data_IF_661609500153
#
_entry.id   IF_661609500153
#
_cell.length_a   1.000
_cell.length_b   1.000
_cell.length_c   1.000
_cell.angle_alpha   90.00
_cell.angle_beta   90.00
_cell.angle_gamma   90.00
#
_symmetry.space_group_name_H-M   'P 1'
#
loop_
_entity.id
_entity.type
_entity.pdbx_description
1 polymer ?
#
# COMPACT_ATOMS: atom_id res chain seq x y z
N UNK A 1 5.53 25.12 -3.62
CA UNK A 1 6.79 24.33 -2.41
C UNK A 1 7.87 25.28 -1.83
N UNK A 2 8.05 24.02 -1.50
CA UNK A 2 9.29 24.86 -0.36
C UNK A 2 10.54 25.41 -1.19
N UNK A 3 10.56 25.17 -2.31
CA UNK A 3 11.73 25.40 -3.60
C UNK A 3 13.15 24.87 -2.75
N UNK A 4 13.23 23.64 -2.05
CA UNK A 4 14.44 22.89 -1.44
C UNK A 4 14.27 21.64 -2.02
N UNK A 5 15.61 21.21 -2.43
CA UNK A 5 15.73 19.74 -3.75
C UNK A 5 15.68 19.32 -3.03
N UNK A 6 14.87 17.97 -3.35
CA UNK A 6 14.51 16.60 -2.60
C UNK A 6 15.68 16.36 -2.25
N UNK A 7 16.17 15.30 -0.87
CA UNK A 7 17.37 15.02 -0.48
C UNK A 7 16.93 13.17 -0.09
N UNK A 8 16.80 12.26 -0.67
CA UNK A 8 16.46 10.85 -1.02
C UNK A 8 16.95 10.15 1.13
N UNK A 9 15.77 10.18 1.44
CA UNK A 9 15.62 9.51 2.62
C UNK A 9 16.19 8.46 3.25
N UNK A 10 16.36 7.52 2.08
CA UNK A 10 16.71 5.85 1.69
C UNK A 10 17.05 5.32 0.66
N UNK A 11 17.76 4.54 0.67
CA UNK A 11 17.94 3.81 -1.12
C UNK A 11 17.10 3.54 -2.11
N UNK A 12 15.72 3.45 -1.20
CA UNK A 12 14.52 2.62 -1.44
C UNK A 12 13.40 3.74 -1.53
N UNK A 13 14.05 5.06 -1.10
CA UNK A 13 13.22 5.78 -1.68
C UNK A 13 13.71 6.93 -2.47
N UNK A 14 14.28 6.81 -3.26
CA UNK A 14 14.90 8.18 -4.00
C UNK A 14 14.17 9.44 -4.52
N UNK A 15 12.82 9.23 -4.66
CA UNK A 15 11.89 10.71 -5.33
C UNK A 15 10.93 10.64 -4.56
N UNK A 16 10.03 11.93 -4.67
CA UNK A 16 8.93 12.33 -4.14
C UNK A 16 7.56 11.31 -4.33
N UNK A 17 8.02 10.55 -5.70
CA UNK A 17 6.70 9.47 -5.73
C UNK A 17 6.94 8.52 -5.32
N UNK A 18 8.00 8.11 -4.85
CA UNK A 18 8.57 6.80 -4.09
C UNK A 18 7.97 7.44 -2.40
N UNK A 19 8.00 8.68 -2.24
CA UNK A 19 7.17 9.10 -1.05
C UNK A 19 5.82 8.63 -0.68
N UNK A 20 5.38 9.39 -1.95
CA UNK A 20 3.68 9.38 -2.33
C UNK A 20 3.23 7.43 -2.14
N UNK A 21 3.81 6.91 -2.98
CA UNK A 21 4.06 5.43 -3.15
C UNK A 21 3.89 4.57 -1.38
N UNK A 22 5.17 5.09 -0.72
CA UNK A 22 4.88 4.52 0.46
C UNK A 22 4.16 3.94 1.40
N UNK A 23 2.86 5.50 1.95
CA UNK A 23 2.08 4.58 2.68
C UNK A 23 1.10 3.81 1.71
N UNK A 24 0.89 3.90 0.39
CA UNK A 24 0.01 2.95 -0.53
C UNK A 24 0.40 1.30 -0.82
N UNK A 25 1.57 1.09 -0.63
CA UNK A 25 1.97 -0.27 -1.22
C UNK A 25 2.88 -1.01 0.05
N UNK A 26 3.37 0.27 1.05
CA UNK A 26 4.57 -0.70 2.06
C UNK A 26 3.81 -0.65 2.86
N UNK A 27 2.71 -0.41 3.67
CA UNK A 27 2.40 -0.61 4.76
C UNK A 27 1.67 -1.67 5.41
N UNK A 28 2.57 -2.88 5.75
CA UNK A 28 2.01 -4.10 5.83
C UNK A 28 1.84 -5.24 4.57
N UNK A 29 2.63 -4.97 3.54
CA UNK A 29 2.27 -5.57 2.56
C UNK A 29 3.65 -5.91 2.37
N UNK A 30 4.27 -6.30 2.81
CA UNK A 30 5.43 -7.12 3.14
C UNK A 30 4.85 -9.10 3.23
N UNK A 31 3.59 -8.95 3.46
CA UNK A 31 2.81 -10.24 3.83
C UNK A 31 2.46 -10.74 2.30
N UNK A 32 2.31 -11.62 1.89
CA UNK A 32 1.80 -12.34 0.74
C UNK A 32 3.00 -11.81 -0.13
N UNK A 33 2.34 -12.03 -1.70
CA UNK A 33 3.28 -12.39 -2.48
C UNK A 33 3.16 -10.97 -3.87
N UNK A 34 2.87 -10.09 -3.04
CA UNK A 34 3.24 -8.73 -3.42
C UNK A 34 4.94 -7.88 -3.15
N UNK A 35 5.17 -7.67 -4.62
CA UNK A 35 6.57 -6.74 -4.54
C UNK A 35 6.32 -5.72 -5.19
N UNK A 36 7.29 -5.05 -4.35
CA UNK A 36 6.69 -3.13 -4.54
C UNK A 36 7.52 -2.27 -5.34
N UNK A 37 8.10 -2.83 -6.64
CA UNK A 37 8.84 -2.50 -7.07
C UNK A 37 10.39 -1.53 -6.46
N UNK A 38 10.59 -2.07 -5.51
CA UNK A 38 11.92 -2.10 -4.96
C UNK A 38 12.82 -2.32 -6.06
N UNK A 39 14.02 -1.98 -6.63
CA UNK A 39 15.00 -2.07 -7.31
C UNK A 39 14.60 -1.80 -8.55
N UNK A 40 13.66 -1.23 -9.19
CA UNK A 40 13.50 -0.63 -10.27
C UNK A 40 13.08 0.98 -9.89
N UNK A 41 13.19 1.19 -11.39
CA UNK A 41 12.95 3.24 -11.06
C UNK A 41 11.61 4.15 -10.59
N UNK A 42 10.65 3.07 -10.06
CA UNK A 42 9.69 2.93 -9.67
C UNK A 42 9.20 2.60 -8.44
N UNK A 43 10.14 2.18 -7.31
CA UNK A 43 9.90 1.90 -5.73
C UNK A 43 8.58 2.96 -5.02
N UNK A 44 7.40 1.46 -4.83
CA UNK A 44 6.16 1.98 -3.95
C UNK A 44 5.33 2.14 -4.89
N UNK A 45 5.54 2.79 -6.68
CA UNK A 45 4.64 3.23 -7.24
C UNK A 45 4.16 1.77 -8.55
N UNK A 46 4.98 0.45 -8.30
CA UNK A 46 4.74 -0.23 -9.24
C UNK A 46 5.04 -1.63 -8.43
N UNK A 47 3.84 -2.51 -9.17
CA UNK A 47 3.42 -3.59 -7.88
C UNK A 47 3.41 -4.88 -9.14
N UNK A 48 4.18 -5.96 -8.85
CA UNK A 48 4.00 -7.29 -9.01
C UNK A 48 3.32 -8.41 -8.42
N UNK A 49 2.41 -9.66 -8.62
CA UNK A 49 2.22 -10.52 -8.01
C UNK A 49 2.68 -11.77 -8.26
N UNK A 50 3.61 -12.48 -7.40
CA UNK A 50 3.51 -14.09 -8.24
C UNK A 50 2.64 -14.62 -8.03
N UNK A 51 2.65 -15.20 -9.17
CA UNK A 51 1.64 -16.48 -10.03
C UNK A 51 0.57 -15.48 -10.23
N UNK A 52 0.31 -14.39 -10.50
CA UNK A 52 -0.73 -13.36 -11.14
C UNK A 52 -0.18 -12.75 -12.30
N UNK A 53 -0.55 -12.85 -13.78
CA UNK A 53 -0.19 -11.86 -14.88
C UNK A 53 -0.32 -10.68 -14.08
N UNK A 54 -0.22 -9.52 -14.96
CA UNK A 54 -0.01 -7.53 -15.11
C UNK A 54 -1.57 -7.23 -15.41
N UNK A 55 -2.09 -8.35 -16.24
CA UNK A 55 -3.47 -8.30 -16.30
C UNK A 55 -4.93 -8.40 -15.36
N UNK A 56 -4.44 -9.22 -14.90
CA UNK A 56 -4.96 -10.31 -13.79
C UNK A 56 -4.85 -8.92 -12.25
N UNK A 57 -3.92 -8.91 -12.09
CA UNK A 57 -3.57 -7.91 -11.01
C UNK A 57 -4.16 -6.00 -11.16
N UNK A 58 -3.84 -5.59 -12.06
CA UNK A 58 -4.64 -4.63 -12.72
C UNK A 58 -6.00 -4.81 -12.72
N UNK A 59 -7.01 -5.76 -13.06
CA UNK A 59 -8.08 -6.10 -12.95
C UNK A 59 -8.88 -6.10 -11.56
N UNK A 60 -7.94 -6.34 -10.83
CA UNK A 60 -8.33 -6.62 -9.19
C UNK A 60 -8.07 -5.64 -8.61
N UNK A 61 -7.12 -4.53 -9.26
CA UNK A 61 -6.86 -3.18 -8.52
C UNK A 61 -7.96 -2.41 -8.79
N UNK A 62 -8.71 -2.37 -10.51
CA UNK A 62 -9.21 -1.51 -11.10
C UNK A 62 -10.48 -1.72 -10.18
N UNK A 63 -10.87 -3.16 -9.74
CA UNK A 63 -12.31 -3.52 -9.16
C UNK A 63 -12.43 -2.77 -7.72
N UNK A 64 -11.53 -2.44 -7.24
CA UNK A 64 -11.46 -1.52 -5.91
C UNK A 64 -11.82 -0.58 -6.06
N UNK A 65 -11.82 0.34 -6.87
CA UNK A 65 -12.28 1.69 -7.53
C UNK A 65 -12.33 2.65 -6.37
N UNK A 66 -10.35 2.92 -6.13
CA UNK A 66 -9.99 3.26 -5.34
C UNK A 66 -10.12 5.44 -5.66
N UNK A 67 -10.70 6.04 -4.71
CA UNK A 67 -10.31 7.33 -5.08
C UNK A 67 -8.95 7.95 -5.35
N UNK A 68 -9.43 8.61 -6.94
CA UNK A 68 -7.58 9.73 -6.95
C UNK A 68 -6.94 8.44 -7.44
N UNK A 69 -6.97 7.20 -7.79
CA UNK A 69 -5.65 6.42 -8.34
C UNK A 69 -6.18 6.24 -9.29
N UNK A 70 -5.87 5.37 -10.15
CA UNK A 70 -5.21 4.53 -11.35
C UNK A 70 -4.86 3.30 -11.24
N UNK A 71 -4.49 2.78 -12.33
CA UNK A 71 -3.50 1.25 -12.56
C UNK A 71 -3.31 1.24 -14.11
N UNK A 72 -2.13 0.93 -14.58
CA UNK A 72 -1.45 0.84 -15.57
C UNK A 72 -0.61 -0.14 -16.05
N UNK A 73 -0.85 -0.76 -17.05
CA UNK A 73 0.76 -2.02 -17.04
C UNK A 73 1.66 -1.47 -17.48
N UNK A 74 2.88 -2.05 -17.18
CA UNK A 74 3.98 -0.84 -17.62
C UNK A 74 5.04 -1.99 -17.83
N UNK A 75 6.34 -2.00 -18.51
CA UNK A 75 7.29 -2.84 -18.55
C UNK A 75 8.52 -1.72 -18.20
N UNK A 76 9.27 -1.59 -17.31
CA UNK A 76 10.63 -1.50 -16.35
C UNK A 76 11.35 -2.11 -16.66
N UNK A 77 12.80 -1.87 -16.67
CA UNK A 77 13.99 -2.19 -16.61
C UNK A 77 14.61 -2.41 -14.99
N UNK A 78 14.66 -3.70 -14.11
CA UNK A 78 14.78 -3.34 -13.06
C UNK A 78 16.93 -3.24 -12.86
N UNK A 79 17.29 -2.93 -11.50
CA UNK A 79 18.77 -2.51 -11.42
C UNK A 79 19.63 -4.03 -12.02
N UNK A 80 19.20 -4.78 -12.70
CA UNK A 80 20.15 -5.52 -13.38
C UNK A 80 20.07 -5.82 -14.49
N UNK A 81 19.45 -4.55 -15.14
CA UNK A 81 18.54 -4.68 -16.88
C UNK A 81 17.68 -5.40 -17.26
N UNK A 82 16.89 -6.15 -16.38
CA UNK A 82 15.96 -7.59 -16.66
C UNK A 82 14.86 -6.48 -16.67
N UNK A 83 14.19 -6.85 -18.15
CA UNK A 83 12.69 -5.99 -18.07
C UNK A 83 11.90 -7.22 -17.09
N UNK A 84 10.93 -6.27 -16.52
CA UNK A 84 9.52 -6.66 -15.57
C UNK A 84 8.48 -6.04 -16.02
N UNK A 85 7.37 -6.57 -16.00
CA UNK A 85 6.21 -5.78 -16.64
C UNK A 85 5.36 -6.09 -15.00
N UNK A 86 4.54 -4.86 -15.11
CA UNK A 86 3.81 -4.94 -13.96
C UNK A 86 2.57 -4.15 -13.69
N UNK A 87 1.93 -3.61 -12.55
CA UNK A 87 0.61 -2.75 -12.71
C UNK A 87 1.79 -1.43 -11.98
N UNK A 88 1.80 -0.04 -12.66
CA UNK A 88 1.96 0.72 -12.12
C UNK A 88 0.67 1.83 -11.49
N UNK A 89 1.10 2.18 -10.30
CA UNK A 89 -0.10 3.10 -9.95
C UNK A 89 0.20 4.90 -9.93
N UNK A 90 -0.49 5.37 -10.70
CA UNK A 90 -1.25 6.79 -11.26
C UNK A 90 -2.22 7.34 -10.01
N UNK A 91 -1.04 8.70 -9.65
CA UNK A 91 -1.73 9.43 -8.83
C UNK A 91 -2.34 10.62 -9.33
N UNK A 92 -3.60 10.26 -9.40
CA UNK A 92 -4.57 11.45 -10.43
C UNK A 92 -5.36 12.08 -9.63
N UNK A 93 -5.58 11.99 -8.41
CA UNK A 93 -6.06 13.51 -7.81
C UNK A 93 -5.60 13.44 -6.25
N UNK A 94 -5.06 14.43 -5.68
CA UNK A 94 -4.49 14.44 -4.21
C UNK A 94 -5.82 14.74 -2.97
N UNK A 95 -6.85 15.17 -3.99
CA UNK A 95 -8.09 15.56 -2.73
C UNK A 95 -9.00 14.27 -2.23
N UNK A 96 -9.02 13.64 -3.57
CA UNK A 96 -10.16 12.59 -3.09
C UNK A 96 -8.83 11.22 -2.70
N UNK A 97 -7.17 11.16 -3.07
CA UNK A 97 -6.87 10.04 -2.32
C UNK A 97 -6.68 9.79 -0.81
N UNK A 98 -6.49 8.80 -0.84
CA UNK A 98 -6.60 8.28 0.91
C UNK A 98 -5.16 7.03 0.75
N UNK A 99 -4.44 7.84 1.40
CA UNK A 99 -3.18 7.60 0.92
C UNK A 99 -2.41 6.07 1.58
N UNK A 100 -3.09 5.43 2.57
CA UNK A 100 -3.44 3.93 3.30
C UNK A 100 -4.23 3.06 2.76
N UNK A 101 -5.27 3.31 1.79
CA UNK A 101 -6.55 2.54 1.70
C UNK A 101 -5.93 1.09 0.95
N UNK A 102 -5.06 1.74 -0.36
CA UNK A 102 -4.64 0.31 -1.87
C UNK A 102 -4.20 -0.79 -0.38
N UNK A 103 -3.39 -0.04 0.65
CA UNK A 103 -2.02 -1.07 1.46
C UNK A 103 -3.23 -2.20 1.95
N UNK A 104 -4.28 -1.66 2.29
CA UNK A 104 -5.44 -2.68 2.87
C UNK A 104 -6.30 -3.40 2.07
N UNK A 105 -6.36 -3.33 0.53
CA UNK A 105 -7.02 -4.05 -0.38
C UNK A 105 -5.78 -4.92 -0.77
N UNK A 106 -4.60 -5.12 -0.94
CA UNK A 106 -3.89 -5.51 -1.03
C UNK A 106 -3.56 -6.58 0.14
N UNK A 107 -3.55 -6.26 1.32
CA UNK A 107 -3.36 -7.27 2.10
C UNK A 107 -4.95 -8.77 1.84
N UNK A 108 -5.93 -7.65 1.34
CA UNK A 108 -7.44 -8.41 0.80
C UNK A 108 -7.13 -9.53 0.22
N UNK A 109 -6.44 -8.73 -1.05
CA UNK A 109 -6.43 -9.97 -2.26
C UNK A 109 -5.38 -10.85 -1.88
N UNK A 110 -3.97 -10.52 -1.03
CA UNK A 110 -3.17 -11.25 -0.82
C UNK A 110 -3.87 -12.58 -0.13
N UNK A 111 -4.56 -12.22 0.72
CA UNK A 111 -5.95 -13.58 1.36
C UNK A 111 -6.47 -14.02 0.78
N UNK A 112 -7.38 -13.64 -0.38
CA UNK A 112 -7.60 -14.18 -1.29
C UNK A 112 -7.29 -15.38 -2.18
N UNK A 113 -5.39 -14.70 -2.66
CA UNK A 113 -5.04 -15.60 -3.50
C UNK A 113 -4.07 -16.36 -3.37
N UNK A 114 -4.04 -16.65 -1.75
CA UNK A 114 -3.26 -17.43 -1.18
C UNK A 114 -3.56 -18.33 0.12
N UNK A 115 -3.38 -19.91 -0.75
CA UNK A 115 -4.18 -21.01 0.59
C UNK A 115 -2.69 -21.47 0.77
N UNK A 116 -2.65 -21.67 2.02
CA UNK A 116 -3.33 -21.14 3.00
C UNK A 116 -2.92 -19.40 3.29
N UNK A 117 -3.83 -18.78 3.69
CA UNK A 117 -3.62 -17.74 3.31
C UNK A 117 -2.12 -16.80 4.30
N UNK A 118 -1.45 -16.25 3.88
CA UNK A 118 -0.45 -15.67 4.26
C UNK A 118 -0.38 -15.06 6.08
N UNK A 119 -1.65 -14.52 6.38
CA UNK A 119 -2.29 -13.59 7.89
C UNK A 119 -2.15 -15.22 8.53
N UNK A 120 -2.75 -16.26 8.27
CA UNK A 120 -2.75 -17.74 9.15
C UNK A 120 -1.40 -18.39 9.50
N UNK A 121 -0.67 -18.31 8.22
CA UNK A 121 1.21 -18.65 8.33
C UNK A 121 2.18 -18.23 9.11
N UNK A 122 1.86 -16.21 9.95
CA UNK A 122 2.79 -15.33 10.11
C UNK A 122 3.58 -16.04 11.41
N UNK A 123 4.30 -15.97 11.09
CA UNK A 123 5.60 -15.92 12.46
C UNK A 123 5.10 -15.01 13.41
N UNK A 124 5.68 -14.96 14.95
CA UNK A 124 5.58 -13.78 15.53
C UNK A 124 6.37 -12.56 15.35
N UNK A 125 7.67 -12.97 14.76
CA UNK A 125 8.20 -11.70 14.44
C UNK A 125 7.77 -10.98 12.99
N UNK A 126 6.73 -11.44 12.49
CA UNK A 126 6.21 -10.78 10.61
C UNK A 126 4.68 -10.13 11.94
N UNK A 127 4.59 -11.01 12.86
CA UNK A 127 3.05 -10.29 12.95
C UNK A 127 3.48 -8.74 13.83
N UNK A 128 4.43 -9.43 14.48
CA UNK A 128 5.17 -7.67 15.17
C UNK A 128 5.44 -6.75 14.65
N UNK A 129 6.23 -7.05 13.33
CA UNK A 129 6.53 -5.88 12.30
C UNK A 129 5.56 -5.57 11.64
N UNK A 130 4.22 -6.32 11.18
CA UNK A 130 3.38 -5.58 10.68
C UNK A 130 2.87 -4.88 11.18
N UNK A 131 1.95 -5.26 12.62
CA UNK A 131 1.18 -4.53 13.37
C UNK A 131 2.22 -2.91 13.53
N UNK A 132 3.35 -2.83 14.07
CA UNK A 132 4.26 -1.97 14.23
C UNK A 132 4.23 -1.15 12.67
N UNK A 133 4.40 -1.50 11.39
CA UNK A 133 3.81 -0.81 9.84
C UNK A 133 2.68 -0.55 9.93
N UNK A 134 1.65 -1.13 10.38
CA UNK A 134 0.38 -0.64 10.49
C UNK A 134 -0.13 0.62 11.55
N UNK A 135 0.63 0.27 12.48
CA UNK A 135 -0.05 0.38 13.78
C UNK A 135 -1.05 0.31 14.17
N UNK A 136 -1.89 -0.27 14.11
CA UNK A 136 -2.85 -1.40 15.17
C UNK A 136 -2.85 -2.70 14.90
N UNK A 137 -2.82 -3.72 16.06
CA UNK A 137 -2.89 -5.01 16.16
C UNK A 137 -4.60 -5.53 15.51
N UNK A 138 -5.49 -4.72 15.87
CA UNK A 138 -6.91 -4.96 15.27
C UNK A 138 -7.21 -5.45 14.09
N UNK A 139 -5.94 -4.83 13.46
CA UNK A 139 -6.13 -5.45 11.49
C UNK A 139 -5.47 -6.15 11.04
N UNK A 140 -4.95 -6.70 12.11
CA UNK A 140 -4.29 -8.12 12.16
C UNK A 140 -4.83 -8.76 12.56
N UNK A 141 -6.05 -8.84 13.61
CA UNK A 141 -6.72 -9.69 14.12
C UNK A 141 -8.18 -9.86 13.18
N UNK A 142 -8.22 -8.82 12.94
CA UNK A 142 -9.75 -9.19 11.89
C UNK A 142 -9.10 -9.59 10.20
N UNK A 143 -8.09 -9.66 9.30
CA UNK A 143 -7.46 -10.50 8.66
C UNK A 143 -7.05 -12.21 9.18
N UNK A 144 -6.74 -12.35 10.19
CA UNK A 144 -6.39 -13.44 10.76
C UNK A 144 -7.53 -14.46 11.10
N UNK A 145 -8.90 -13.62 11.39
CA UNK A 145 -10.03 -13.82 11.79
C UNK A 145 -10.70 -14.41 10.21
N UNK A 146 -10.66 -13.68 9.21
CA UNK A 146 -11.92 -13.07 8.59
C UNK A 146 -10.98 -14.04 6.90
N UNK A 147 -9.88 -13.67 6.99
CA UNK A 147 -8.85 -13.66 5.83
C UNK A 147 -9.65 -13.01 4.47
N UNK A 148 -9.59 -13.57 3.14
CA UNK A 148 -10.22 -12.85 2.48
C UNK A 148 -11.98 -12.30 2.34
N UNK A 149 -12.34 -12.56 3.30
CA UNK A 149 -14.20 -11.64 3.62
C UNK A 149 -13.54 -10.74 5.06
N UNK A 150 -12.41 -10.46 5.05
CA UNK A 150 -12.01 -9.03 5.78
C UNK A 150 -12.97 -7.73 5.40
N UNK A 151 -13.44 -6.76 5.99
CA UNK A 151 -13.84 -5.94 5.19
C UNK A 151 -13.18 -4.82 5.64
N UNK A 152 -12.03 -4.15 4.94
CA UNK A 152 -11.23 -2.90 5.17
C UNK A 152 -12.18 -1.84 5.48
N UNK A 153 -13.93 -1.78 4.76
CA UNK A 153 -14.05 0.07 5.08
C UNK A 153 -14.57 -0.07 6.62
N UNK A 154 -14.64 -1.01 7.11
CA UNK A 154 -14.99 -0.75 8.57
C UNK A 154 -13.58 0.34 9.41
N UNK A 155 -12.38 -0.68 8.45
CA UNK A 155 -11.13 0.13 9.63
C UNK A 155 -11.06 1.64 8.45
N UNK A 156 -11.28 1.65 7.59
CA UNK A 156 -10.81 2.90 7.01
C UNK A 156 -11.73 4.22 7.54
N UNK A 157 -13.17 3.60 7.79
CA UNK A 157 -14.06 4.69 8.46
C UNK A 157 -13.85 4.88 9.56
N UNK A 158 -13.36 4.26 10.50
CA UNK A 158 -13.20 4.47 11.80
C UNK A 158 -12.01 5.21 12.23
N UNK A 159 -10.91 4.60 11.30
CA UNK A 159 -9.84 6.18 11.36
C UNK A 159 -10.01 7.33 10.11
N UNK A 160 -10.81 7.35 9.50
CA UNK A 160 -11.28 8.90 9.24
C UNK A 160 -11.95 9.25 10.23
N UNK A 161 -12.57 8.78 10.95
CA UNK A 161 -13.06 9.10 12.28
C UNK A 161 -12.26 10.07 13.34
N UNK A 162 -11.24 9.43 13.45
CA UNK A 162 -10.21 9.26 14.51
C UNK A 162 -9.58 10.56 13.66
N UNK A 163 -8.94 10.24 12.80
CA UNK A 163 -8.84 11.56 12.07
C UNK A 163 -8.95 12.88 11.86
N UNK A 164 -10.43 12.84 11.81
CA UNK A 164 -11.22 13.73 11.94
C UNK A 164 -11.00 14.49 13.46
N UNK A 165 -11.11 13.58 14.80
CA UNK A 165 -11.22 14.19 16.06
C UNK A 165 -9.51 14.81 16.29
N UNK A 166 -8.70 14.14 15.67
CA UNK A 166 -7.09 14.52 16.16
C UNK A 166 -7.28 15.72 15.41
N UNK A 167 -7.65 16.25 14.25
CA UNK A 167 -7.42 17.55 13.04
C UNK A 167 -8.33 18.45 13.97
N UNK A 168 -9.08 17.78 14.64
CA UNK A 168 -9.77 19.09 15.22
C UNK A 168 -9.20 19.26 16.51
N UNK A 169 -8.81 18.49 17.21
CA UNK A 169 -7.96 18.56 18.91
C UNK A 169 -6.59 19.36 18.23
N UNK A 170 -5.80 19.34 17.30
CA UNK A 170 -4.86 19.95 16.89
C UNK A 170 -5.07 21.32 16.25
N UNK A 171 -6.03 21.65 15.31
CA UNK A 171 -6.36 23.07 15.09
C UNK A 171 -5.74 24.32 15.99
N UNK A 172 -5.56 24.74 17.13
CA UNK A 172 -5.30 25.17 18.11
C UNK A 172 -3.64 25.86 17.56
N UNK A 173 -3.28 24.86 17.16
CA UNK A 173 -1.60 24.66 17.01
C UNK A 173 -1.28 24.98 15.41
N UNK A 174 -2.50 25.59 14.65
CA UNK A 174 -2.27 25.81 13.41
C UNK A 174 -1.44 27.22 13.29
N UNK A 175 -0.67 27.94 12.87
CA UNK A 175 0.26 28.70 12.79
C UNK A 175 -0.45 29.45 11.69
N UNK A 176 -0.45 28.90 10.49
CA UNK A 176 -0.90 29.14 9.01
C UNK A 176 -1.73 28.33 8.48
#
# INVERSE_FOLDING_TARGET
>A
GTGLKWIPTSPNIPTLDSVAGYPMTGLGAQMGKFKHGIGTPQPFRFLTYEGKTPTELKNALDAIGLGGLSFQIKTLQDSSGKSVTGVYIVLKDWQSWRPTELAFHMMKLAAKWETPSPFSQAKESEITLFNKHVGSTAWWTHLFQSGYSCEPEKFLTKWDMDTAAFRNSVKKYYLY
#
